data_IF_073049449535
#
_entry.id   IF_073049449535
#
_cell.length_a   1.000
_cell.length_b   1.000
_cell.length_c   1.000
_cell.angle_alpha   90.00
_cell.angle_beta   90.00
_cell.angle_gamma   90.00
#
_symmetry.space_group_name_H-M   'P 1'
#
loop_
_entity.id
_entity.type
_entity.pdbx_description
1 polymer ?
#
# COMPACT_ATOMS: atom_id res chain seq x y z
N UNK A 1 -0.21 27.10 36.78
CA UNK A 1 -1.24 26.34 36.00
C UNK A 1 -0.99 25.37 34.97
N UNK A 2 -0.13 24.19 35.57
CA UNK A 2 0.31 23.35 34.48
C UNK A 2 -0.70 22.87 33.21
N UNK A 3 -0.03 23.01 31.87
CA UNK A 3 -0.78 22.64 31.17
C UNK A 3 -0.69 20.81 30.89
N UNK A 4 -1.61 20.36 30.75
CA UNK A 4 -2.06 18.89 31.00
C UNK A 4 -1.52 18.19 29.35
N UNK A 5 -0.50 18.27 29.21
CA UNK A 5 -0.18 17.07 27.85
C UNK A 5 -1.19 15.70 27.56
N UNK A 6 -2.41 16.03 27.22
CA UNK A 6 -3.17 14.93 26.86
C UNK A 6 -2.32 14.14 25.46
N UNK A 7 -1.62 13.26 25.68
CA UNK A 7 -1.32 12.11 24.73
C UNK A 7 -2.07 11.33 24.60
N UNK A 8 -2.95 11.55 23.78
CA UNK A 8 -3.87 10.31 23.38
C UNK A 8 -3.15 8.96 22.59
N UNK A 9 -2.80 7.79 23.61
CA UNK A 9 -2.15 6.73 23.08
C UNK A 9 -3.55 5.76 22.89
N UNK A 10 -3.95 5.98 21.71
CA UNK A 10 -5.05 4.94 21.44
C UNK A 10 -4.99 3.41 21.80
N UNK A 11 -5.17 3.07 23.30
CA UNK A 11 -5.04 1.58 23.31
C UNK A 11 -5.38 0.55 22.79
N UNK A 12 -4.76 0.33 21.26
CA UNK A 12 -6.19 -0.57 20.40
C UNK A 12 -5.93 -1.86 21.14
N UNK A 13 -6.89 -2.52 21.54
CA UNK A 13 -7.52 -3.92 22.31
C UNK A 13 -6.85 -4.98 21.57
N UNK A 14 -5.95 -5.99 22.17
CA UNK A 14 -5.23 -7.06 21.72
C UNK A 14 -6.47 -8.24 20.57
N UNK A 15 -7.40 -7.66 20.33
CA UNK A 15 -8.40 -8.36 19.55
C UNK A 15 -8.41 -8.04 18.02
N UNK A 16 -8.27 -6.45 17.85
CA UNK A 16 -8.11 -5.39 16.41
C UNK A 16 -7.18 -5.95 15.95
N UNK A 17 -5.90 -6.46 16.07
CA UNK A 17 -4.47 -7.04 15.58
C UNK A 17 -5.06 -7.64 13.70
N UNK A 18 -4.69 -7.01 12.82
CA UNK A 18 -4.86 -7.01 11.06
C UNK A 18 -4.56 -9.01 11.35
N UNK A 19 -4.96 -9.40 11.18
CA UNK A 19 -4.72 -11.24 10.55
C UNK A 19 -3.08 -10.96 9.68
N UNK A 20 -2.34 -11.55 9.75
CA UNK A 20 -1.31 -12.31 9.16
C UNK A 20 -1.44 -12.86 7.81
N UNK A 21 -1.24 -12.48 6.84
CA UNK A 21 -1.79 -13.27 5.66
C UNK A 21 -0.79 -14.07 4.89
N UNK A 22 -1.17 -14.92 4.10
CA UNK A 22 -0.20 -15.48 3.12
C UNK A 22 0.54 -14.23 2.47
N UNK A 23 1.80 -13.99 2.05
CA UNK A 23 1.72 -12.75 1.01
C UNK A 23 1.24 -13.38 -0.64
N UNK A 24 0.53 -12.09 -0.88
CA UNK A 24 0.76 -12.08 -2.19
C UNK A 24 1.02 -12.70 -3.69
N UNK A 25 2.36 -12.07 -2.82
CA UNK A 25 3.66 -11.98 -4.52
C UNK A 25 4.02 -12.94 -4.24
N UNK A 26 4.66 -14.00 -2.99
CA UNK A 26 5.23 -15.51 -3.40
C UNK A 26 5.02 -16.32 -3.19
N UNK A 27 3.36 -16.20 -2.20
CA UNK A 27 2.18 -17.40 -1.87
C UNK A 27 3.10 -18.22 -0.59
N UNK A 28 4.36 -17.77 -0.27
CA UNK A 28 4.99 -18.75 0.30
C UNK A 28 5.17 -18.34 2.05
N UNK A 29 5.49 -17.18 2.09
CA UNK A 29 5.87 -16.56 3.72
C UNK A 29 4.43 -15.85 4.18
N UNK A 30 4.50 -16.02 5.45
CA UNK A 30 3.51 -15.20 5.90
C UNK A 30 3.78 -13.70 5.82
N UNK A 31 2.57 -12.47 5.82
CA UNK A 31 2.96 -11.06 6.00
C UNK A 31 3.56 -10.79 7.32
N UNK A 32 4.75 -10.39 7.88
CA UNK A 32 5.14 -9.96 9.01
C UNK A 32 4.55 -8.32 9.20
N UNK A 33 4.45 -8.10 10.08
CA UNK A 33 4.10 -7.17 11.19
C UNK A 33 5.77 -5.90 12.04
N UNK A 34 5.68 -5.00 10.98
CA UNK A 34 7.11 -4.27 11.73
C UNK A 34 6.79 -3.15 11.80
N UNK A 35 7.13 -2.33 12.71
CA UNK A 35 7.47 -0.97 12.91
C UNK A 35 8.95 -0.06 12.56
N UNK A 36 8.41 1.45 12.18
CA UNK A 36 9.77 1.90 11.56
C UNK A 36 10.45 2.62 12.46
N UNK A 37 11.75 2.14 12.15
CA UNK A 37 12.98 3.10 13.15
C UNK A 37 13.66 4.22 11.99
N UNK A 38 12.84 4.61 11.21
CA UNK A 38 13.79 5.83 10.36
C UNK A 38 13.06 7.11 10.98
N UNK A 39 14.08 8.42 10.65
CA UNK A 39 13.45 9.66 11.27
C UNK A 39 12.13 9.60 10.84
N UNK A 40 11.58 9.97 9.35
CA UNK A 40 11.02 10.06 8.85
C UNK A 40 9.45 9.46 9.39
N UNK A 41 9.82 8.19 9.58
CA UNK A 41 8.48 7.23 9.70
C UNK A 41 8.64 6.60 11.01
N UNK A 42 9.52 7.57 11.98
CA UNK A 42 9.65 6.33 13.19
C UNK A 42 8.56 6.21 14.28
N UNK A 43 8.27 4.48 14.23
CA UNK A 43 6.70 4.18 15.19
C UNK A 43 5.82 3.61 14.04
N UNK A 44 5.66 3.99 13.13
CA UNK A 44 4.57 4.01 11.93
C UNK A 44 4.91 2.50 11.79
N UNK A 45 3.91 1.86 11.62
CA UNK A 45 3.62 0.25 11.55
C UNK A 45 3.30 -0.06 9.75
N UNK A 46 4.45 -0.80 9.25
CA UNK A 46 4.03 -1.11 7.91
C UNK A 46 4.05 -3.00 7.91
N UNK A 47 3.90 -3.72 6.82
CA UNK A 47 3.31 -5.21 6.80
C UNK A 47 4.46 -5.52 5.36
N UNK A 48 4.93 -6.47 5.52
CA UNK A 48 6.07 -6.92 4.38
C UNK A 48 6.51 -8.46 4.23
N UNK A 49 6.96 -8.70 3.20
CA UNK A 49 6.91 -10.21 3.58
C UNK A 49 8.43 -10.52 3.87
N UNK A 50 9.35 -11.80 4.79
CA UNK A 50 9.96 -12.03 5.81
C UNK A 50 11.05 -11.97 4.50
N UNK A 51 11.05 -12.12 3.11
CA UNK A 51 11.73 -12.33 1.71
C UNK A 51 12.21 -11.03 1.57
N UNK A 52 11.43 -9.64 1.98
CA UNK A 52 12.11 -8.73 1.43
C UNK A 52 12.95 -8.02 1.81
N UNK A 53 14.12 -7.93 1.00
CA UNK A 53 15.53 -7.24 1.15
C UNK A 53 15.25 -5.62 0.91
N UNK A 54 15.72 -5.01 1.29
CA UNK A 54 16.24 -3.25 1.33
C UNK A 54 16.20 -2.94 0.20
N UNK A 55 17.73 -3.59 -0.13
CA UNK A 55 18.28 -3.45 -1.76
C UNK A 55 17.36 -3.40 -3.21
N UNK A 56 16.00 -4.22 -3.04
CA UNK A 56 15.53 -4.24 -3.65
C UNK A 56 15.40 -5.88 -4.49
N UNK A 57 16.26 -6.43 -3.54
CA UNK A 57 16.53 -8.13 -4.37
C UNK A 57 15.40 -8.47 -3.47
N UNK A 58 14.89 -10.04 -3.22
CA UNK A 58 13.54 -10.76 -2.86
C UNK A 58 12.19 -10.09 -3.24
N UNK A 59 11.31 -10.93 -1.98
CA UNK A 59 10.17 -10.44 -2.32
C UNK A 59 9.50 -9.05 -2.41
N UNK A 60 8.99 -8.21 -3.21
CA UNK A 60 8.75 -6.64 -2.98
C UNK A 60 7.40 -6.45 -2.43
N UNK A 61 7.03 -7.46 -1.29
CA UNK A 61 5.59 -7.09 -1.11
C UNK A 61 5.79 -6.09 0.58
N UNK A 62 5.46 -4.94 0.32
CA UNK A 62 5.33 -3.97 1.56
C UNK A 62 4.20 -3.27 1.01
N UNK A 63 3.58 -2.55 2.49
CA UNK A 63 2.19 -1.78 2.67
C UNK A 63 2.34 -1.55 3.83
N UNK A 64 2.13 -0.25 4.09
CA UNK A 64 1.61 0.62 5.45
C UNK A 64 0.80 0.01 6.00
N UNK A 65 0.43 0.03 7.03
CA UNK A 65 -0.63 -0.44 7.63
C UNK A 65 -1.95 -0.44 7.43
N UNK A 66 -2.14 1.46 7.05
CA UNK A 66 -3.45 1.74 5.95
C UNK A 66 -3.90 1.23 4.91
N UNK A 67 -3.12 0.45 3.91
CA UNK A 67 -2.66 -0.14 3.14
C UNK A 67 -2.61 -1.48 2.65
N UNK A 68 -2.42 -1.95 3.76
CA UNK A 68 -2.69 -3.51 4.50
C UNK A 68 -4.22 -3.38 4.93
N UNK A 69 -4.26 -2.80 5.74
CA UNK A 69 -6.11 -3.26 6.38
C UNK A 69 -6.81 -2.69 5.39
N UNK A 70 -6.83 -2.18 4.03
CA UNK A 70 -7.93 -2.13 2.71
C UNK A 70 -7.69 -3.54 2.11
N UNK A 71 -6.18 -4.15 1.87
CA UNK A 71 -6.23 -4.87 0.82
C UNK A 71 -6.82 -6.02 1.78
N UNK A 72 -6.72 -6.34 3.07
CA UNK A 72 -7.69 -7.54 3.82
C UNK A 72 -9.08 -7.34 3.50
N UNK A 73 -9.44 -6.28 3.51
CA UNK A 73 -10.57 -5.44 3.45
C UNK A 73 -11.27 -6.28 2.28
N UNK A 74 -10.26 -5.58 1.14
CA UNK A 74 -10.86 -6.22 -0.04
C UNK A 74 -10.44 -7.29 -0.56
N UNK A 75 -9.87 -8.52 0.03
CA UNK A 75 -9.66 -9.36 -0.14
C UNK A 75 -10.90 -10.31 0.25
N UNK A 76 -11.17 -9.78 2.01
CA UNK A 76 -12.46 -10.46 2.40
C UNK A 76 -13.70 -10.16 1.04
N UNK A 77 -14.26 -9.05 0.61
CA UNK A 77 -15.04 -8.71 0.08
C UNK A 77 -15.49 -9.44 -1.33
N UNK A 78 -13.97 -10.20 -1.55
CA UNK A 78 -13.80 -10.78 -2.67
C UNK A 78 -14.45 -12.54 -2.64
N UNK A 79 -13.89 -12.65 -1.53
CA UNK A 79 -14.41 -14.04 -0.81
C UNK A 79 -15.53 -14.19 -0.74
N UNK A 80 -16.17 -13.35 0.01
CA UNK A 80 -18.14 -13.01 -0.25
C UNK A 80 -18.82 -12.90 -1.05
N UNK A 81 -18.03 -12.11 -2.12
CA UNK A 81 -18.96 -12.36 -3.92
C UNK A 81 -18.63 -13.22 -4.23
N UNK A 82 -17.15 -14.70 -4.31
CA UNK A 82 -17.15 -16.03 -4.65
C UNK A 82 -17.85 -17.21 -3.93
N UNK A 83 -17.97 -16.98 -2.21
CA UNK A 83 -18.96 -17.70 -2.21
C UNK A 83 -20.94 -17.61 -2.60
N UNK A 84 -21.42 -16.48 -3.08
CA UNK A 84 -22.46 -16.66 -3.67
C UNK A 84 -22.87 -17.27 -4.51
N UNK A 85 -22.53 -17.72 -5.26
CA UNK A 85 -22.33 -18.37 -6.44
C UNK A 85 -22.28 -19.63 -6.40
N UNK A 86 -22.44 -20.87 -5.38
CA UNK A 86 -22.52 -22.01 -5.13
C UNK A 86 -23.61 -22.46 -4.75
N UNK A 87 -24.51 -21.55 -4.29
CA UNK A 87 -25.76 -22.21 -3.62
C UNK A 87 -27.03 -21.43 -3.95
N UNK A 88 -27.68 -21.52 -5.00
CA UNK A 88 -28.78 -21.30 -5.38
C UNK A 88 -29.21 -21.89 -7.16
N UNK A 89 -29.67 -23.16 -7.06
CA UNK A 89 -30.53 -24.15 -8.49
C UNK A 89 -31.08 -25.38 -7.15
N UNK A 90 -32.05 -24.48 -7.07
CA UNK A 90 -33.49 -25.44 -7.07
C UNK A 90 -34.58 -24.94 -6.42
N UNK A 91 -35.12 -23.92 -7.27
CA UNK A 91 -36.81 -24.88 -7.60
C UNK A 91 -37.54 -24.90 -6.68
N UNK A 92 -39.21 -23.62 -6.62
CA UNK A 92 -39.60 -23.21 -7.69
C UNK A 92 -40.79 -22.35 -7.08
N UNK A 93 -41.36 -20.79 -8.02
CA UNK A 93 -42.08 -20.65 -8.34
C UNK A 93 -43.09 -20.41 -7.08
N UNK A 94 -43.75 -19.49 -6.96
CA UNK A 94 -45.36 -18.71 -6.22
C UNK A 94 -45.18 -18.93 -4.74
N UNK A 95 -45.64 -17.33 -3.65
CA UNK A 95 -46.36 -16.11 -4.12
C UNK A 95 -45.43 -14.94 -3.47
N UNK A 96 -45.94 -13.82 -3.11
CA UNK A 96 -47.04 -13.35 -3.06
C UNK A 96 -46.56 -11.65 -3.80
N UNK A 97 -47.08 -11.14 -4.64
CA UNK A 97 -47.06 -9.52 -4.65
C UNK A 97 -47.26 -8.95 -3.90
N UNK A 98 -46.32 -7.75 -3.02
CA UNK A 98 -47.10 -6.23 -3.14
C UNK A 98 -45.71 -5.42 -3.30
N UNK A 99 -45.63 -5.06 -4.26
CA UNK A 99 -45.79 -3.78 -5.14
C UNK A 99 -45.43 -2.07 -4.91
N UNK A 100 -44.53 -1.80 -5.90
CA UNK A 100 -43.89 -0.38 -6.29
C UNK A 100 -43.91 0.51 -5.27
N UNK A 101 -42.33 0.95 -5.83
CA UNK A 101 -41.89 2.39 -5.06
C UNK A 101 -40.27 2.64 -5.83
N UNK A 102 -40.22 3.44 -6.73
CA UNK A 102 -39.18 4.26 -7.32
C UNK A 102 -37.43 4.02 -7.75
N UNK A 103 -37.58 3.65 -8.88
CA UNK A 103 -35.88 3.77 -9.37
C UNK A 103 -35.70 5.27 -9.46
N UNK A 104 -34.74 5.51 -9.04
CA UNK A 104 -33.47 6.43 -9.32
C UNK A 104 -32.40 7.27 -7.94
N UNK A 105 -31.24 7.51 -8.94
CA UNK A 105 -30.25 7.97 -7.95
C UNK A 105 -29.09 7.37 -6.87
N UNK A 106 -28.76 6.30 -7.29
CA UNK A 106 -27.45 5.52 -6.52
C UNK A 106 -26.06 5.48 -7.35
N UNK A 107 -26.31 5.21 -8.40
CA UNK A 107 -25.48 4.05 -9.28
C UNK A 107 -24.31 5.41 -9.91
N UNK A 108 -23.85 6.27 -9.55
CA UNK A 108 -22.84 7.43 -9.88
C UNK A 108 -22.13 7.77 -9.19
N UNK A 109 -21.93 7.32 -7.44
CA UNK A 109 -20.81 7.83 -6.94
C UNK A 109 -19.93 6.64 -6.85
N UNK A 110 -19.79 5.02 -7.52
CA UNK A 110 -18.96 4.14 -7.34
C UNK A 110 -17.79 4.03 -8.19
N UNK A 111 -18.35 4.61 -9.42
CA UNK A 111 -17.43 4.51 -10.05
C UNK A 111 -15.99 5.72 -10.38
N UNK A 112 -16.28 6.90 -9.26
CA UNK A 112 -15.43 7.77 -9.79
C UNK A 112 -14.43 7.84 -8.42
N UNK A 113 -14.62 7.30 -7.33
CA UNK A 113 -13.95 6.56 -6.04
C UNK A 113 -12.95 5.81 -6.52
N UNK A 114 -13.13 4.62 -7.34
CA UNK A 114 -12.43 3.54 -7.98
C UNK A 114 -11.37 4.41 -8.57
N UNK A 115 -11.52 5.35 -9.75
CA UNK A 115 -10.68 5.56 -10.76
C UNK A 115 -9.51 6.44 -10.06
N UNK A 116 -9.95 7.09 -8.79
CA UNK A 116 -8.92 7.82 -8.11
C UNK A 116 -8.10 7.21 -7.32
N UNK A 117 -8.21 6.17 -6.59
CA UNK A 117 -7.65 4.84 -5.96
C UNK A 117 -6.10 4.41 -6.92
N UNK A 118 -6.74 4.08 -8.10
CA UNK A 118 -5.93 4.04 -9.25
C UNK A 118 -4.93 4.74 -9.64
N UNK A 119 -5.23 5.92 -10.07
CA UNK A 119 -4.37 7.66 -10.68
C UNK A 119 -3.64 7.48 -8.92
N UNK A 120 -3.76 7.09 -7.90
CA UNK A 120 -2.88 7.54 -6.61
C UNK A 120 -1.96 6.32 -5.94
N UNK A 121 -2.07 5.61 -6.67
CA UNK A 121 -1.06 4.41 -7.15
C UNK A 121 -0.16 4.53 -8.06
N UNK A 122 -0.87 4.56 -8.96
CA UNK A 122 0.14 5.05 -10.00
C UNK A 122 1.14 5.74 -9.92
N UNK A 123 0.82 6.99 -9.35
CA UNK A 123 1.37 7.97 -9.03
C UNK A 123 2.39 8.18 -8.49
N UNK A 124 2.04 6.93 -7.17
CA UNK A 124 3.03 6.87 -6.04
C UNK A 124 4.22 5.87 -6.52
N UNK A 125 3.71 4.88 -7.65
CA UNK A 125 5.19 4.36 -8.07
C UNK A 125 5.87 4.60 -9.25
N UNK A 126 5.27 5.48 -10.52
CA UNK A 126 5.69 6.64 -10.49
C UNK A 126 6.88 7.29 -10.21
N UNK A 127 6.55 7.97 -8.82
CA UNK A 127 7.13 8.81 -8.23
C UNK A 127 8.08 8.12 -7.35
N UNK A 128 8.45 7.05 -7.36
CA UNK A 128 9.41 6.04 -6.47
C UNK A 128 10.42 5.99 -7.86
N UNK A 129 9.97 5.59 -9.19
CA UNK A 129 10.74 5.39 -10.34
C UNK A 129 11.55 6.51 -10.55
N UNK A 130 10.57 7.96 -10.39
CA UNK A 130 11.37 9.22 -10.96
C UNK A 130 12.27 10.03 -9.80
N UNK A 131 12.05 9.09 -8.27
CA UNK A 131 13.09 9.64 -7.26
C UNK A 131 14.81 8.95 -7.61
N UNK A 132 14.33 7.38 -7.85
CA UNK A 132 15.29 6.76 -8.30
C UNK A 132 16.17 7.11 -9.58
N UNK A 133 15.67 7.82 -10.42
CA UNK A 133 16.30 8.27 -11.84
C UNK A 133 16.59 9.45 -11.16
N UNK A 134 16.26 9.90 -10.55
CA UNK A 134 16.88 11.61 -10.20
C UNK A 134 18.16 10.89 -9.18
N UNK A 135 18.10 10.60 -8.28
CA UNK A 135 19.50 9.69 -7.80
C UNK A 135 20.37 9.61 -8.48
N UNK A 136 19.85 8.90 -9.57
CA UNK A 136 20.93 8.17 -10.56
C UNK A 136 21.72 9.49 -10.94
N UNK A 137 20.77 10.45 -11.80
CA UNK A 137 21.52 11.50 -12.77
C UNK A 137 22.50 12.53 -11.70
N UNK A 138 22.09 12.60 -10.65
CA UNK A 138 22.92 13.32 -9.18
C UNK A 138 24.10 12.61 -8.95
N UNK A 139 24.09 11.47 -9.17
CA UNK A 139 25.27 10.31 -8.71
C UNK A 139 26.35 10.60 -10.13
N UNK A 140 25.79 10.51 -11.42
CA UNK A 140 26.10 10.40 -12.39
C UNK A 140 27.05 11.98 -12.95
N UNK A 141 26.51 13.28 -12.50
CA UNK A 141 26.74 14.24 -12.53
C UNK A 141 27.98 14.56 -11.45
N UNK A 142 27.95 13.90 -10.43
CA UNK A 142 29.01 14.02 -9.37
C UNK A 142 30.41 13.34 -10.21
N UNK A 143 30.30 12.72 -10.16
CA UNK A 143 31.68 12.01 -11.21
C UNK A 143 31.86 12.57 -12.00
N UNK A 144 31.39 13.19 -12.99
CA UNK A 144 31.65 13.70 -14.17
C UNK A 144 32.01 15.32 -13.54
N UNK A 145 32.07 16.10 -12.78
CA UNK A 145 32.63 17.07 -11.90
C UNK A 145 33.68 16.80 -10.87
N UNK A 146 33.92 15.19 -10.23
CA UNK A 146 34.88 14.77 -9.75
C UNK A 146 36.26 14.72 -11.47
N UNK A 147 35.41 13.58 -12.35
CA UNK A 147 36.77 13.93 -13.50
C UNK A 147 37.09 15.52 -14.09
N UNK A 148 36.23 16.27 -13.80
CA UNK A 148 36.44 16.87 -14.62
C UNK A 148 37.99 17.74 -13.75
N UNK A 149 37.47 17.97 -12.25
CA UNK A 149 38.37 18.50 -11.34
C UNK A 149 39.48 17.61 -11.36
N UNK A 150 39.29 16.42 -11.14
CA UNK A 150 40.79 15.48 -11.69
C UNK A 150 41.65 15.95 -12.63
N UNK A 151 41.31 16.32 -14.06
CA UNK A 151 42.26 16.50 -15.35
C UNK A 151 42.69 18.17 -14.78
N UNK A 152 41.66 18.95 -14.17
CA UNK A 152 41.80 20.59 -14.27
C UNK A 152 43.38 20.45 -12.91
N UNK A 153 43.47 19.62 -12.36
CA UNK A 153 44.38 19.37 -11.04
C UNK A 153 45.63 18.52 -11.50
N UNK A 154 45.56 17.72 -12.56
CA UNK A 154 46.21 16.95 -13.69
C UNK A 154 47.10 18.09 -14.71
N UNK A 155 46.56 18.63 -15.09
CA UNK A 155 46.89 20.22 -15.98
C UNK A 155 47.43 21.44 -14.88
N UNK A 156 47.02 21.90 -13.78
CA UNK A 156 47.94 22.51 -12.75
C UNK A 156 49.42 21.76 -12.11
N UNK A 157 49.44 20.61 -12.31
CA UNK A 157 50.91 19.95 -11.63
C UNK A 157 51.64 19.86 -12.76
N UNK A 158 51.67 19.75 -14.31
CA UNK A 158 52.61 20.00 -15.64
C UNK A 158 52.80 21.57 -15.68
#
# INVERSE_FOLDING_TARGET
MAAESSSVAATRRRGDEPRPITCPNCHRHKVVKCRSKQPWSLDQIFYTCPDHNKDGTGCPFFLWEAGYINHLETEAAKEKAAGMQSDEVTESLLEKNVDLGNRDATAVEVEHATAVEVELRTLINIGYDIAGLLKCILCMCLIIVVVQLLLVFVQMKK
#
